data_IF_521608142534
#
_entry.id   IF_521608142534
#
_cell.length_a   1.000
_cell.length_b   1.000
_cell.length_c   1.000
_cell.angle_alpha   90.00
_cell.angle_beta   90.00
_cell.angle_gamma   90.00
#
_symmetry.space_group_name_H-M   'P 1'
#
loop_
_entity.id
_entity.type
_entity.pdbx_description
1 polymer ?
#
# COMPACT_ATOMS: atom_id res chain seq x y z
N UNK A 1 -10.55 10.87 11.10
CA UNK A 1 -11.60 10.96 10.46
C UNK A 1 -12.15 12.31 10.39
N UNK A 2 -12.55 13.10 9.70
CA UNK A 2 -13.37 14.09 10.09
C UNK A 2 -14.36 14.93 11.22
N UNK A 3 -14.54 13.72 12.03
CA UNK A 3 -15.08 13.70 13.83
C UNK A 3 -14.03 13.77 14.26
N UNK A 4 -13.17 13.05 14.36
CA UNK A 4 -11.55 13.91 15.01
C UNK A 4 -11.15 14.90 14.70
N UNK A 5 -11.14 15.68 13.90
CA UNK A 5 -10.81 16.61 13.46
C UNK A 5 -11.43 17.88 14.13
N UNK A 6 -13.41 17.90 13.79
CA UNK A 6 -14.13 18.43 14.30
C UNK A 6 -13.78 18.57 15.99
N UNK A 7 -13.74 17.19 16.38
CA UNK A 7 -13.85 16.95 18.02
C UNK A 7 -12.34 17.76 18.75
N UNK A 8 -11.09 17.91 18.21
CA UNK A 8 -9.98 18.89 18.23
C UNK A 8 -10.14 19.94 18.19
N UNK A 9 -11.04 20.70 16.80
CA UNK A 9 -11.32 21.99 16.66
C UNK A 9 -12.44 22.05 17.80
N UNK A 10 -13.22 21.92 18.41
CA UNK A 10 -14.07 22.73 19.12
C UNK A 10 -13.79 22.28 20.51
N UNK A 11 -12.91 21.70 20.59
CA UNK A 11 -12.04 21.20 22.01
C UNK A 11 -13.14 20.39 23.01
N UNK A 12 -13.98 19.28 22.49
CA UNK A 12 -14.64 18.83 22.66
C UNK A 12 -13.68 17.50 24.04
N UNK A 13 -14.56 17.33 25.04
CA UNK A 13 -14.18 16.41 25.86
C UNK A 13 -13.45 15.07 25.02
N UNK A 14 -12.38 14.48 25.90
CA UNK A 14 -11.67 12.88 25.91
C UNK A 14 -12.32 11.60 25.21
N UNK A 15 -11.59 11.19 24.32
CA UNK A 15 -12.73 9.62 23.47
C UNK A 15 -13.65 9.05 24.59
N UNK A 16 -15.10 9.32 24.70
CA UNK A 16 -16.25 8.48 24.44
C UNK A 16 -17.62 8.66 23.74
N UNK A 17 -17.96 7.78 23.85
CA UNK A 17 -19.11 7.33 22.54
C UNK A 17 -20.12 8.60 22.31
N UNK A 18 -20.16 9.43 23.90
CA UNK A 18 -21.17 10.21 23.94
C UNK A 18 -21.00 11.58 22.86
N UNK A 19 -19.29 11.95 23.21
CA UNK A 19 -18.60 12.74 22.47
C UNK A 19 -18.39 12.71 21.41
N UNK A 20 -18.20 11.53 20.94
CA UNK A 20 -18.41 11.28 19.08
C UNK A 20 -19.50 11.07 18.73
N UNK A 21 -20.79 10.82 19.40
CA UNK A 21 -21.87 10.70 19.05
C UNK A 21 -22.36 12.48 18.94
N UNK A 22 -22.22 13.15 19.97
CA UNK A 22 -22.43 14.85 19.97
C UNK A 22 -21.09 15.32 18.73
N UNK A 23 -19.93 15.28 18.78
CA UNK A 23 -19.59 15.23 16.92
C UNK A 23 -19.78 15.33 15.51
N UNK A 24 -20.27 13.88 15.71
CA UNK A 24 -20.92 13.26 14.33
C UNK A 24 -22.54 14.14 14.16
N UNK A 25 -23.63 14.64 15.29
CA UNK A 25 -24.51 15.23 15.14
C UNK A 25 -24.36 16.57 14.97
N UNK A 26 -23.01 17.31 15.35
CA UNK A 26 -23.05 18.87 15.53
C UNK A 26 -22.16 19.18 14.35
N UNK A 27 -21.60 18.01 13.84
CA UNK A 27 -21.09 18.07 12.47
C UNK A 27 -21.67 17.97 10.91
N UNK A 28 -23.03 16.89 11.21
CA UNK A 28 -24.04 16.84 10.53
C UNK A 28 -25.06 18.22 10.65
N UNK A 29 -25.33 18.74 11.45
CA UNK A 29 -26.04 20.35 11.72
C UNK A 29 -25.48 21.59 11.05
N UNK A 30 -23.79 21.61 11.38
CA UNK A 30 -23.36 22.27 10.49
C UNK A 30 -22.95 22.30 8.99
N UNK A 31 -22.83 21.09 8.24
CA UNK A 31 -22.96 20.77 7.01
C UNK A 31 -23.81 20.51 6.38
N UNK A 32 -25.27 19.66 7.11
CA UNK A 32 -26.15 19.36 6.23
C UNK A 32 -26.91 19.49 4.95
N UNK A 33 -26.78 21.22 4.25
CA UNK A 33 -26.61 21.69 3.79
C UNK A 33 -25.53 21.97 2.57
N UNK A 34 -24.93 21.26 2.88
CA UNK A 34 -23.62 21.46 2.22
C UNK A 34 -22.67 19.61 1.39
N UNK A 35 -23.48 18.93 0.86
CA UNK A 35 -23.27 17.43 0.46
C UNK A 35 -21.40 17.48 0.16
N UNK A 36 -20.80 18.24 0.19
CA UNK A 36 -19.47 18.01 -0.61
C UNK A 36 -18.39 17.77 1.26
N UNK A 37 -19.30 17.82 2.17
CA UNK A 37 -18.54 17.31 3.32
C UNK A 37 -19.36 15.84 4.07
N UNK A 38 -19.78 15.36 3.53
CA UNK A 38 -20.44 13.89 3.55
C UNK A 38 -19.46 13.12 2.46
N UNK A 39 -19.02 11.88 2.95
CA UNK A 39 -18.67 10.59 2.41
C UNK A 39 -19.63 10.74 0.84
N UNK A 40 -19.64 10.55 -0.27
CA UNK A 40 -20.58 10.34 -1.16
C UNK A 40 -19.94 9.25 -1.55
N UNK A 41 -21.15 7.97 -1.02
CA UNK A 41 -21.81 6.82 -1.56
C UNK A 41 -22.06 6.88 -2.89
N UNK A 42 -21.02 6.25 -4.12
CA UNK A 42 -21.95 6.01 -5.29
C UNK A 42 -22.32 4.28 -5.61
N UNK A 43 -23.55 4.37 -5.26
CA UNK A 43 -23.73 3.35 -5.76
C UNK A 43 -23.91 3.01 -7.19
N UNK A 44 -23.85 1.65 -7.66
CA UNK A 44 -23.64 1.14 -8.62
C UNK A 44 -21.68 0.29 -9.01
N UNK A 45 -21.45 0.99 -9.97
CA UNK A 45 -20.74 0.51 -10.76
C UNK A 45 -18.87 0.28 -9.63
N UNK A 46 -18.72 1.67 -9.31
CA UNK A 46 -17.54 2.03 -8.58
C UNK A 46 -17.33 1.41 -6.72
N UNK A 47 -19.00 1.00 -6.37
CA UNK A 47 -19.27 0.04 -5.56
C UNK A 47 -18.89 -1.34 -5.07
N UNK A 48 -19.45 -2.35 -6.95
CA UNK A 48 -19.35 -3.44 -7.28
C UNK A 48 -17.68 -3.75 -7.70
N UNK A 49 -16.82 -2.85 -7.91
CA UNK A 49 -15.94 -3.12 -8.63
C UNK A 49 -14.80 -2.55 -6.79
N UNK A 50 -15.23 -2.36 -5.85
CA UNK A 50 -14.63 -2.17 -4.60
C UNK A 50 -15.18 -3.64 -3.82
N UNK A 51 -16.38 -4.07 -3.68
CA UNK A 51 -16.63 -5.44 -3.10
C UNK A 51 -16.03 -6.32 -4.14
N UNK A 52 -15.67 -6.56 -5.37
CA UNK A 52 -14.88 -7.22 -5.95
C UNK A 52 -13.66 -7.32 -5.18
N UNK A 53 -13.27 -6.12 -5.12
CA UNK A 53 -11.61 -6.19 -5.08
C UNK A 53 -11.53 -6.84 -3.81
N UNK A 54 -11.85 -6.11 -2.85
CA UNK A 54 -11.99 -6.89 -1.13
C UNK A 54 -12.02 -8.19 -1.43
N UNK A 55 -12.79 -8.90 -1.54
CA UNK A 55 -13.40 -10.54 -1.69
C UNK A 55 -12.02 -10.96 -2.40
N UNK A 56 -11.74 -10.49 -3.75
CA UNK A 56 -10.09 -10.90 -4.35
C UNK A 56 -8.93 -10.90 -2.80
N UNK A 57 -9.02 -9.70 -2.31
CA UNK A 57 -7.99 -9.67 -1.31
C UNK A 57 -7.59 -10.65 -0.37
N UNK A 58 -9.52 -10.30 -0.16
CA UNK A 58 -9.98 -12.04 1.26
C UNK A 58 -9.06 -13.17 0.40
N UNK A 59 -9.30 -13.67 -0.59
CA UNK A 59 -9.06 -14.79 -0.83
C UNK A 59 -7.52 -15.20 -1.06
N UNK A 60 -6.56 -14.44 -1.34
CA UNK A 60 -5.34 -14.17 -1.06
C UNK A 60 -4.18 -14.40 0.07
N UNK A 61 -5.37 -13.23 0.73
CA UNK A 61 -4.72 -13.37 2.62
C UNK A 61 -5.35 -14.89 3.03
N UNK A 62 -6.64 -15.27 2.58
CA UNK A 62 -6.30 -16.97 3.40
C UNK A 62 -5.93 -18.06 2.77
N UNK A 63 -5.54 -18.14 1.15
CA UNK A 63 -4.94 -19.27 0.76
C UNK A 63 -3.40 -19.64 1.03
N UNK A 64 -2.85 -18.13 1.71
CA UNK A 64 -1.41 -18.36 2.13
C UNK A 64 -1.01 -19.13 3.09
N UNK A 65 -1.85 -19.24 4.55
CA UNK A 65 -1.67 -20.09 5.38
C UNK A 65 -2.12 -21.76 4.97
N UNK A 66 -2.68 -21.69 4.16
CA UNK A 66 -3.58 -22.85 3.99
C UNK A 66 -2.38 -23.77 2.96
N UNK A 67 -1.68 -22.91 2.25
CA UNK A 67 -0.98 -23.67 1.17
C UNK A 67 0.38 -23.83 2.48
N UNK A 68 0.69 -22.45 2.52
CA UNK A 68 1.96 -22.73 3.37
C UNK A 68 1.79 -24.34 4.39
N UNK A 69 0.74 -24.49 5.59
CA UNK A 69 0.43 -25.40 6.55
C UNK A 69 -0.09 -26.75 5.70
N UNK A 70 -0.30 -27.01 4.18
CA UNK A 70 -0.26 -28.37 3.23
C UNK A 70 0.90 -28.52 3.08
N UNK A 71 2.51 -27.46 2.66
CA UNK A 71 3.28 -27.62 2.09
C UNK A 71 4.12 -28.15 3.42
N UNK A 72 3.74 -27.57 4.50
CA UNK A 72 4.39 -28.71 6.28
C UNK A 72 3.68 -29.84 5.71
N UNK A 73 2.76 -30.62 5.49
CA UNK A 73 2.32 -31.65 5.73
C UNK A 73 2.64 -32.65 4.35
N UNK A 74 3.01 -32.11 3.41
CA UNK A 74 3.19 -32.59 2.01
C UNK A 74 4.99 -32.55 2.57
N UNK A 75 5.92 -31.92 3.24
CA UNK A 75 7.18 -32.14 3.44
C UNK A 75 7.71 -33.92 3.94
N UNK A 76 6.15 -34.41 4.95
CA UNK A 76 5.96 -35.36 5.12
C UNK A 76 5.90 -37.02 4.40
N UNK A 77 4.57 -36.45 3.82
CA UNK A 77 3.25 -37.13 3.21
C UNK A 77 4.04 -37.64 1.34
N UNK A 78 4.49 -36.10 1.07
CA UNK A 78 4.91 -36.19 -0.60
C UNK A 78 5.61 -35.14 -1.17
N UNK A 79 7.37 -35.41 -0.01
CA UNK A 79 8.19 -34.83 -0.26
C UNK A 79 8.48 -33.97 -1.78
N UNK A 80 8.58 -35.01 -2.44
CA UNK A 80 9.20 -34.66 -3.71
C UNK A 80 8.01 -33.29 -4.53
N UNK A 81 7.02 -33.19 -4.17
CA UNK A 81 5.98 -31.97 -4.73
C UNK A 81 5.77 -31.00 -3.36
N UNK A 82 6.37 -31.04 -2.15
CA UNK A 82 5.84 -30.38 -0.99
C UNK A 82 6.63 -28.36 -1.26
N UNK A 83 7.62 -28.57 -2.19
CA UNK A 83 8.31 -26.82 -2.72
C UNK A 83 7.62 -26.74 -4.03
N UNK A 84 6.70 -27.79 -4.92
CA UNK A 84 6.68 -27.65 -5.90
C UNK A 84 5.64 -26.34 -5.91
N UNK A 85 5.94 -24.71 -7.00
CA UNK A 85 5.28 -24.30 -7.54
C UNK A 85 4.06 -24.16 -8.82
N UNK A 86 2.77 -24.74 -7.99
CA UNK A 86 1.82 -24.72 -8.95
C UNK A 86 0.73 -23.80 -9.41
N UNK A 87 0.48 -23.65 -10.56
CA UNK A 87 -0.34 -22.13 -11.13
C UNK A 87 -1.61 -23.00 -11.15
N UNK A 88 -2.68 -22.00 -10.83
CA UNK A 88 -4.16 -22.83 -11.67
C UNK A 88 -3.82 -22.65 -13.28
N UNK A 89 -4.11 -23.87 -14.26
CA UNK A 89 -4.40 -24.14 -15.56
C UNK A 89 -5.93 -23.12 -15.89
N UNK A 90 -6.07 -23.47 -17.41
CA UNK A 90 -7.06 -22.93 -18.03
C UNK A 90 -8.48 -23.16 -17.28
N UNK A 91 -8.70 -24.34 -16.61
CA UNK A 91 -9.96 -24.75 -16.08
C UNK A 91 -10.06 -23.96 -14.60
N UNK A 92 -8.56 -23.38 -14.14
CA UNK A 92 -8.81 -22.05 -12.84
C UNK A 92 -8.49 -23.44 -11.59
N UNK A 93 -7.54 -24.14 -11.61
CA UNK A 93 -7.55 -24.90 -10.41
C UNK A 93 -6.23 -25.21 -11.28
N UNK A 94 -5.30 -25.16 -9.34
CA UNK A 94 -3.79 -25.32 -9.60
C UNK A 94 -4.05 -27.37 -9.91
N UNK A 95 -2.99 -27.85 -10.76
CA UNK A 95 -2.64 -28.87 -10.93
C UNK A 95 -2.34 -30.18 -9.37
N UNK A 96 -1.63 -29.47 -8.71
CA UNK A 96 -1.60 -30.15 -7.74
C UNK A 96 -2.51 -30.37 -6.47
N UNK A 97 -2.91 -29.34 -6.56
CA UNK A 97 -4.04 -29.09 -5.34
C UNK A 97 -5.00 -30.18 -5.83
N UNK A 98 -5.50 -29.62 -7.32
CA UNK A 98 -6.61 -30.69 -7.72
C UNK A 98 -6.42 -32.05 -7.74
N UNK A 99 -5.16 -32.63 -7.96
CA UNK A 99 -4.78 -34.05 -7.65
C UNK A 99 -4.66 -34.11 -6.22
N UNK A 100 -4.30 -33.81 -5.55
CA UNK A 100 -4.82 -33.50 -3.86
C UNK A 100 -6.34 -34.28 -3.29
N UNK A 101 -6.79 -32.97 -3.98
CA UNK A 101 -7.95 -33.19 -3.84
C UNK A 101 -8.91 -34.46 -4.32
N UNK A 102 -8.43 -34.66 -5.48
CA UNK A 102 -9.23 -35.70 -6.22
C UNK A 102 -9.52 -35.05 -7.27
N UNK A 103 -10.19 -33.85 -7.50
CA UNK A 103 -10.60 -33.00 -8.51
C UNK A 103 -10.32 -33.10 -10.23
N UNK A 104 -11.51 -32.58 -10.82
CA UNK A 104 -10.86 -32.95 -12.18
C UNK A 104 -10.09 -32.12 -12.51
N UNK A 105 -8.66 -32.26 -13.01
CA UNK A 105 -7.69 -32.52 -13.64
C UNK A 105 -7.29 -32.69 -15.08
N UNK A 106 -6.26 -31.73 -15.95
CA UNK A 106 -5.76 -32.40 -17.23
C UNK A 106 -5.55 -33.64 -17.25
N UNK A 107 -5.92 -34.71 -18.31
CA UNK A 107 -5.18 -35.98 -17.77
C UNK A 107 -3.90 -36.32 -18.08
N UNK A 108 -2.89 -35.21 -18.27
CA UNK A 108 -1.59 -35.17 -18.44
C UNK A 108 -1.16 -34.75 -17.28
N UNK A 109 -1.82 -33.91 -16.40
CA UNK A 109 -1.72 -33.80 -14.82
C UNK A 109 -1.53 -34.52 -14.04
N UNK A 110 -2.83 -35.26 -14.40
CA UNK A 110 -2.91 -36.47 -13.44
C UNK A 110 -1.67 -37.38 -13.78
N UNK A 111 -1.88 -37.94 -14.39
CA UNK A 111 -0.21 -38.67 -14.75
C UNK A 111 0.91 -38.31 -14.80
N UNK A 112 1.20 -37.01 -14.45
CA UNK A 112 2.33 -36.71 -14.36
C UNK A 112 2.27 -37.12 -12.53
N UNK A 113 1.44 -36.73 -11.83
CA UNK A 113 1.44 -36.83 -10.61
C UNK A 113 1.17 -37.78 -9.71
N UNK A 114 0.58 -39.22 -10.33
CA UNK A 114 0.21 -40.34 -10.44
C UNK A 114 1.44 -41.20 -10.08
N UNK A 115 2.76 -41.04 -11.49
CA UNK A 115 3.88 -41.78 -11.60
C UNK A 115 4.38 -40.98 -10.44
N UNK A 116 4.28 -39.82 -9.95
CA UNK A 116 5.48 -38.86 -9.43
C UNK A 116 5.29 -39.43 -7.87
N UNK A 117 4.03 -39.78 -7.36
CA UNK A 117 3.51 -40.36 -6.18
C UNK A 117 3.87 -42.10 -6.27
N UNK A 118 3.98 -42.84 -7.19
CA UNK A 118 4.27 -43.98 -7.46
C UNK A 118 5.64 -44.56 -7.23
N UNK A 119 6.56 -43.07 -7.49
CA UNK A 119 8.17 -43.23 -7.14
C UNK A 119 8.49 -42.46 -5.95
N UNK A 120 7.35 -42.18 -5.57
CA UNK A 120 8.22 -41.06 -3.80
C UNK A 120 8.16 -42.01 -2.85
N UNK A 121 9.24 -41.41 -2.44
CA UNK A 121 9.77 -42.34 -1.27
C UNK A 121 8.55 -42.50 -0.09
N UNK A 122 8.22 -41.12 0.32
CA UNK A 122 6.57 -41.28 0.89
C UNK A 122 5.42 -42.85 0.58
N UNK A 123 5.64 -42.92 -0.32
CA UNK A 123 4.87 -44.03 -0.86
C UNK A 123 5.54 -45.43 -0.96
N UNK A 124 6.84 -45.48 -1.12
CA UNK A 124 7.58 -46.88 -1.10
C UNK A 124 7.61 -47.23 0.71
N UNK A 125 7.14 -46.45 1.30
CA UNK A 125 7.52 -46.35 2.65
C UNK A 125 6.11 -46.95 3.30
N UNK A 126 4.99 -46.97 2.39
CA UNK A 126 3.86 -47.07 3.33
C UNK A 126 2.88 -45.57 3.81
N UNK A 127 3.63 -44.49 3.48
CA UNK A 127 3.25 -43.03 3.38
C UNK A 127 1.85 -43.16 2.88
N UNK A 128 1.05 -42.05 3.38
CA UNK A 128 -0.23 -42.06 2.86
C UNK A 128 -0.38 -40.45 2.79
N UNK A 129 -1.31 -40.62 1.86
CA UNK A 129 -1.65 -38.67 2.19
C UNK A 129 -2.78 -38.22 3.20
N UNK A 130 -3.00 -37.92 3.84
CA UNK A 130 -4.12 -37.55 4.83
C UNK A 130 -5.26 -36.91 4.42
N UNK A 131 -6.33 -37.20 5.23
CA UNK A 131 -7.67 -36.69 4.96
C UNK A 131 -7.45 -34.99 4.94
N UNK A 132 -6.71 -34.89 6.02
CA UNK A 132 -6.48 -33.21 6.16
C UNK A 132 -5.71 -32.33 5.22
N UNK A 133 -4.86 -33.64 4.21
CA UNK A 133 -4.30 -32.50 3.45
C UNK A 133 -4.92 -32.81 2.37
N UNK A 134 -5.52 -33.54 2.17
CA UNK A 134 -6.83 -33.72 0.94
C UNK A 134 -7.85 -32.26 1.00
N UNK A 135 -8.57 -32.16 2.58
CA UNK A 135 -9.33 -30.99 2.56
C UNK A 135 -8.88 -29.94 2.72
N UNK A 136 -7.52 -29.42 2.56
CA UNK A 136 -7.04 -28.26 2.62
C UNK A 136 -7.03 -28.03 1.24
N UNK A 137 -6.16 -28.71 0.34
CA UNK A 137 -6.10 -29.39 -1.02
C UNK A 137 -7.50 -28.64 -1.82
N UNK A 138 -8.88 -29.58 -0.99
CA UNK A 138 -9.85 -29.18 -1.83
C UNK A 138 -10.75 -27.60 -1.68
N UNK A 139 -10.34 -27.04 -0.62
CA UNK A 139 -10.68 -25.59 -0.05
C UNK A 139 -9.61 -24.79 -0.93
N UNK A 140 -8.15 -24.89 -1.41
CA UNK A 140 -7.17 -24.72 -2.23
C UNK A 140 -8.54 -24.50 -3.54
N UNK A 141 -8.90 -25.79 -4.10
CA UNK A 141 -9.54 -25.52 -5.68
C UNK A 141 -10.86 -24.95 -5.47
N UNK A 142 -11.47 -24.66 -4.05
CA UNK A 142 -12.60 -24.17 -4.21
C UNK A 142 -12.02 -22.49 -4.48
N UNK A 143 -11.47 -21.81 -3.24
CA UNK A 143 -10.57 -20.43 -3.25
C UNK A 143 -10.40 -20.49 -4.92
N UNK A 144 -9.92 -20.94 -5.63
CA UNK A 144 -9.71 -20.71 -6.97
C UNK A 144 -10.53 -20.62 -8.44
N UNK A 145 -11.66 -21.57 -8.14
CA UNK A 145 -12.84 -21.30 -8.84
C UNK A 145 -13.62 -20.24 -8.79
N UNK A 146 -13.12 -20.03 -7.24
CA UNK A 146 -14.06 -18.49 -7.02
C UNK A 146 -13.48 -17.54 -7.49
N UNK A 147 -12.38 -17.39 -7.22
CA UNK A 147 -11.16 -16.32 -7.72
C UNK A 147 -11.91 -15.71 -9.02
N UNK A 148 -11.39 -17.26 -9.74
CA UNK A 148 -11.90 -17.08 -11.43
C UNK A 148 -13.03 -16.46 -12.00
N UNK A 149 -14.38 -16.68 -10.98
CA UNK A 149 -15.50 -16.02 -11.22
C UNK A 149 -15.44 -14.74 -10.84
N UNK A 150 -14.90 -14.15 -9.87
CA UNK A 150 -15.24 -12.86 -9.26
C UNK A 150 -14.28 -12.18 -10.50
N UNK A 151 -13.04 -12.92 -11.13
CA UNK A 151 -11.93 -11.83 -12.22
C UNK A 151 -13.27 -11.84 -13.04
N UNK A 152 -14.07 -13.01 -13.80
CA UNK A 152 -15.22 -12.63 -14.99
C UNK A 152 -16.01 -11.30 -14.49
N UNK A 153 -16.58 -11.79 -13.39
CA UNK A 153 -17.21 -10.40 -13.22
C UNK A 153 -16.57 -9.24 -13.15
N UNK A 154 -15.59 -9.40 -12.12
CA UNK A 154 -14.43 -8.05 -12.55
C UNK A 154 -14.77 -7.50 -13.85
N UNK A 155 -14.21 -8.47 -14.87
CA UNK A 155 -14.09 -7.67 -16.53
C UNK A 155 -15.54 -7.78 -16.50
N UNK A 156 -16.83 -7.95 -16.13
CA UNK A 156 -18.13 -7.75 -17.18
C UNK A 156 -18.23 -6.21 -16.60
N UNK A 157 -17.52 -5.88 -15.42
CA UNK A 157 -17.68 -4.33 -15.09
C UNK A 157 -16.68 -3.25 -15.47
N UNK A 158 -15.63 -3.79 -15.65
CA UNK A 158 -13.94 -3.05 -16.55
C UNK A 158 -14.82 -3.08 -17.87
N UNK A 159 -15.65 -3.79 -18.66
CA UNK A 159 -16.06 -3.80 -19.98
C UNK A 159 -17.16 -2.62 -19.89
N UNK A 160 -17.47 -1.53 -19.51
CA UNK A 160 -18.60 -1.16 -19.03
C UNK A 160 -18.23 0.08 -19.76
N UNK A 161 -19.56 0.26 -20.46
CA UNK A 161 -19.26 2.16 -21.51
C UNK A 161 -18.37 3.08 -20.64
N UNK A 162 -19.79 3.22 -19.52
CA UNK A 162 -19.54 4.04 -18.44
C UNK A 162 -18.34 4.66 -17.77
N UNK A 163 -17.29 4.10 -18.08
CA UNK A 163 -16.01 3.59 -16.78
C UNK A 163 -15.02 3.05 -18.40
N UNK A 164 -15.46 3.21 -19.38
CA UNK A 164 -14.00 2.86 -20.58
C UNK A 164 -13.23 3.86 -20.79
N UNK A 165 -13.27 4.70 -20.92
CA UNK A 165 -12.29 5.69 -20.65
C UNK A 165 -11.46 5.82 -19.32
N UNK A 166 -11.71 5.38 -18.62
CA UNK A 166 -10.78 5.23 -17.24
C UNK A 166 -9.70 3.86 -17.08
N UNK A 167 -10.20 2.67 -17.65
CA UNK A 167 -9.65 1.46 -17.88
C UNK A 167 -8.94 1.62 -19.11
N UNK A 168 -8.87 2.54 -20.16
CA UNK A 168 -8.03 2.87 -21.30
C UNK A 168 -6.78 3.86 -20.61
N UNK A 169 -7.63 4.77 -19.93
CA UNK A 169 -6.53 5.37 -19.41
C UNK A 169 -5.16 4.44 -18.46
N UNK A 170 -6.19 3.37 -17.53
CA UNK A 170 -5.45 3.03 -16.50
C UNK A 170 -4.18 1.62 -17.52
N UNK A 171 -4.89 1.09 -18.34
CA UNK A 171 -3.83 0.95 -19.22
C UNK A 171 -3.02 1.05 -19.67
N UNK A 172 -3.26 2.24 -20.28
CA UNK A 172 -2.34 3.13 -20.72
C UNK A 172 -0.56 3.32 -19.62
N UNK A 173 -1.36 3.09 -18.31
CA UNK A 173 -0.25 3.22 -16.96
C UNK A 173 0.11 2.03 -16.69
N UNK A 174 -0.87 0.57 -17.86
CA UNK A 174 -0.04 -1.11 -17.16
C UNK A 174 -0.40 -1.33 -16.16
N UNK A 175 -1.34 -0.41 -15.20
CA UNK A 175 -2.54 -1.33 -14.28
C UNK A 175 -3.11 -2.24 -14.66
N UNK A 176 -3.36 -3.45 -13.90
CA UNK A 176 -4.07 -4.67 -13.75
C UNK A 176 -5.55 -4.32 -13.53
N UNK A 177 -6.30 -5.33 -14.03
CA UNK A 177 -7.50 -5.24 -13.51
C UNK A 177 -8.14 -4.97 -11.99
N UNK A 178 -7.63 -5.53 -11.46
CA UNK A 178 -7.62 -5.52 -9.87
C UNK A 178 -7.12 -3.96 -9.25
N UNK A 179 -6.03 -3.72 -9.66
CA UNK A 179 -5.88 -2.19 -9.30
C UNK A 179 -6.57 -1.60 -9.99
N UNK A 180 -6.83 -1.29 -11.33
CA UNK A 180 -7.86 -0.70 -11.95
C UNK A 180 -9.33 -0.59 -11.27
N UNK A 181 -9.91 -1.55 -10.69
CA UNK A 181 -11.09 -1.68 -9.87
C UNK A 181 -10.66 -0.99 -8.90
N UNK A 182 -9.88 -0.71 -8.10
CA UNK A 182 -9.84 -0.04 -6.69
C UNK A 182 -9.65 1.34 -7.44
N UNK A 183 -8.82 1.49 -7.94
CA UNK A 183 -8.58 2.89 -8.38
C UNK A 183 -9.61 3.70 -8.54
N UNK A 184 -10.52 2.90 -10.18
CA UNK A 184 -12.15 3.45 -10.29
C UNK A 184 -12.47 3.94 -9.12
N UNK A 185 -13.02 2.17 -8.38
CA UNK A 185 -13.53 2.69 -7.00
C UNK A 185 -13.37 3.88 -6.02
N UNK A 186 -12.20 4.70 -6.55
CA UNK A 186 -12.16 5.80 -5.33
C UNK A 186 -12.01 7.14 -6.37
N UNK A 187 -12.68 7.11 -7.33
CA UNK A 187 -11.65 8.40 -8.19
C UNK A 187 -12.89 8.55 -9.05
N UNK A 188 -13.76 7.39 -9.51
CA UNK A 188 -15.43 7.74 -10.44
C UNK A 188 -16.20 8.59 -9.31
N UNK A 189 -16.95 9.32 -9.73
CA UNK A 189 -16.68 10.20 -11.42
C UNK A 189 -15.38 11.44 -10.75
N UNK A 190 -14.85 11.41 -11.93
CA UNK A 190 -13.64 12.72 -12.45
C UNK A 190 -14.14 14.25 -11.87
N UNK A 191 -15.46 14.18 -12.22
CA UNK A 191 -15.67 15.29 -11.94
C UNK A 191 -15.60 16.27 -10.62
N UNK A 192 -15.64 15.11 -9.63
CA UNK A 192 -15.64 15.25 -8.46
C UNK A 192 -14.17 16.07 -7.55
N UNK A 193 -13.51 15.96 -8.16
CA UNK A 193 -12.30 16.08 -7.72
C UNK A 193 -11.49 17.39 -8.79
N UNK A 194 -11.64 18.67 -7.98
CA UNK A 194 -11.66 19.90 -8.35
C UNK A 194 -10.28 20.38 -8.38
N UNK A 195 -9.27 19.89 -7.70
CA UNK A 195 -7.73 19.94 -7.47
C UNK A 195 -6.69 18.47 -7.03
N UNK A 196 -5.81 18.93 -7.83
CA UNK A 196 -4.55 17.66 -7.80
C UNK A 196 -4.41 17.07 -6.16
N UNK A 197 -4.13 17.82 -5.39
CA UNK A 197 -4.07 17.71 -3.78
C UNK A 197 -5.37 16.49 -3.87
N UNK A 198 -6.48 16.97 -3.65
CA UNK A 198 -8.04 16.01 -3.51
C UNK A 198 -8.13 14.86 -3.74
N UNK A 199 -7.72 14.64 -5.46
CA UNK A 199 -7.32 13.41 -5.90
C UNK A 199 -6.28 12.27 -5.45
N UNK A 200 -4.83 13.37 -5.10
CA UNK A 200 -3.48 12.53 -4.49
C UNK A 200 -4.27 12.08 -3.47
N UNK A 201 -5.40 13.05 -2.32
CA UNK A 201 -5.69 12.63 -0.70
C UNK A 201 -6.20 11.42 -1.40
N UNK A 202 -7.39 11.51 -2.15
CA UNK A 202 -8.17 9.88 -2.10
C UNK A 202 -7.67 8.81 -2.32
N UNK A 203 -6.63 8.89 -2.97
CA UNK A 203 -5.42 7.80 -3.80
C UNK A 203 -4.73 7.23 -2.35
N UNK A 204 -4.23 8.44 -1.14
CA UNK A 204 -3.65 7.81 -0.27
C UNK A 204 -1.90 8.51 -0.59
N UNK A 205 -1.70 8.90 -1.64
CA UNK A 205 -0.39 9.89 -2.41
C UNK A 205 -0.26 11.70 -1.98
N UNK A 206 -1.30 12.21 -0.97
CA UNK A 206 -1.15 13.24 -0.63
C UNK A 206 -0.18 13.38 0.44
N UNK A 207 0.77 14.50 1.08
CA UNK A 207 1.43 14.69 2.69
C UNK A 207 -0.11 15.49 2.91
N UNK A 208 0.21 15.55 4.92
CA UNK A 208 -1.03 16.45 5.54
C UNK A 208 0.60 16.50 6.63
N UNK A 209 0.28 18.17 6.55
CA UNK A 209 0.70 18.79 7.95
C UNK A 209 -0.12 18.61 9.27
N UNK A 210 0.49 17.49 9.86
CA UNK A 210 -0.60 17.56 11.34
C UNK A 210 0.42 18.67 11.83
N UNK A 211 -0.30 19.66 12.62
CA UNK A 211 -0.59 20.45 13.31
C UNK A 211 -1.51 20.37 14.84
N UNK A 212 -0.75 19.87 15.59
CA UNK A 212 -1.54 19.63 17.00
C UNK A 212 -0.26 20.64 17.87
N UNK A 213 -0.47 21.92 18.46
CA UNK A 213 -0.75 22.71 19.37
C UNK A 213 0.92 22.72 19.50
N UNK A 214 1.96 21.66 19.73
CA UNK A 214 3.18 21.64 20.68
C UNK A 214 4.22 20.63 19.19
N UNK A 215 3.65 20.05 18.61
CA UNK A 215 4.01 19.44 17.29
C UNK A 215 4.06 19.94 15.71
N UNK A 216 4.61 20.19 14.84
CA UNK A 216 4.02 20.41 13.34
C UNK A 216 4.95 19.16 13.14
N UNK A 217 4.04 18.45 12.47
CA UNK A 217 4.80 17.05 11.56
C UNK A 217 4.12 17.08 10.35
N UNK A 218 5.03 16.98 9.35
CA UNK A 218 4.56 16.39 8.08
C UNK A 218 4.54 15.01 7.97
N UNK A 219 2.71 14.44 8.14
CA UNK A 219 2.93 13.08 7.72
C UNK A 219 2.66 13.03 6.13
N UNK A 220 3.38 11.99 5.57
CA UNK A 220 3.27 11.16 4.22
C UNK A 220 2.25 10.05 3.97
N UNK A 221 1.34 10.18 3.04
CA UNK A 221 0.44 9.19 3.02
C UNK A 221 -0.67 9.51 3.44
N UNK A 222 -1.43 10.49 3.74
CA UNK A 222 -2.57 10.84 4.21
C UNK A 222 -3.65 10.30 2.59
N UNK A 223 -5.40 9.28 3.55
CA UNK A 223 -5.98 9.37 2.83
C UNK A 223 -5.78 7.30 2.53
N UNK A 224 -6.17 7.35 1.62
CA UNK A 224 -6.27 5.50 1.21
C UNK A 224 -5.42 4.74 1.14
N UNK A 225 -5.07 3.94 2.34
CA UNK A 225 -3.71 3.16 2.36
C UNK A 225 -4.02 2.56 1.49
N UNK A 226 -5.06 1.91 1.46
CA UNK A 226 -5.82 0.29 0.36
C UNK A 226 -4.85 0.73 -0.85
N UNK A 227 -5.34 2.33 -1.42
CA UNK A 227 -4.81 2.74 -2.75
C UNK A 227 -3.36 2.91 -2.91
N UNK A 228 -3.23 3.69 -1.44
CA UNK A 228 -1.39 3.59 -1.79
C UNK A 228 -0.74 2.33 -1.89
N UNK A 229 -0.86 1.11 -0.77
CA UNK A 229 -0.58 -0.19 -0.59
C UNK A 229 -0.35 -0.67 -2.34
N UNK A 230 -1.36 -0.60 -3.12
CA UNK A 230 -1.89 -0.99 -4.63
C UNK A 230 -0.81 -0.23 -5.63
N UNK A 231 -0.97 0.56 -5.39
CA UNK A 231 0.13 1.77 -6.02
C UNK A 231 1.65 1.05 -6.41
N UNK A 232 1.91 1.28 -5.18
CA UNK A 232 3.35 0.89 -4.62
C UNK A 232 3.69 -0.43 -5.27
N UNK A 233 2.41 -1.37 -4.88
CA UNK A 233 2.86 -2.78 -5.49
C UNK A 233 3.01 -2.51 -7.01
N UNK A 234 2.16 -2.03 -7.47
CA UNK A 234 2.43 -1.56 -9.15
C UNK A 234 3.78 -1.10 -9.64
N UNK A 235 4.23 0.14 -9.01
CA UNK A 235 5.13 1.09 -9.27
C UNK A 235 6.25 -0.69 -8.59
N UNK A 236 6.44 -0.79 -7.47
CA UNK A 236 7.76 -1.85 -7.76
C UNK A 236 7.60 -3.65 -8.29
N UNK A 237 6.71 -3.80 -9.44
CA UNK A 237 6.54 -4.94 -10.17
C UNK A 237 6.42 -4.73 -11.50
N UNK A 238 6.10 -3.48 -12.01
CA UNK A 238 5.78 -3.03 -13.23
C UNK A 238 6.45 -1.85 -13.63
N UNK A 239 7.14 -1.05 -12.94
CA UNK A 239 7.70 -0.03 -13.28
C UNK A 239 9.32 0.15 -12.68
N UNK A 240 9.48 -0.33 -11.50
CA UNK A 240 10.99 -0.72 -11.52
C UNK A 240 11.66 -1.59 -12.02
N UNK A 241 11.13 -2.82 -12.10
CA UNK A 241 11.90 -3.92 -12.90
C UNK A 241 11.93 -3.25 -14.43
N UNK A 242 12.63 -3.33 -15.38
CA UNK A 242 13.37 -2.41 -16.49
C UNK A 242 12.53 -3.53 -17.23
N UNK A 243 12.63 -4.85 -17.01
CA UNK A 243 12.07 -5.81 -18.05
C UNK A 243 10.56 -6.12 -18.30
N UNK A 244 10.20 -5.90 -17.00
CA UNK A 244 9.01 -5.82 -16.97
C UNK A 244 7.79 -4.69 -17.27
N UNK A 245 8.82 -3.29 -17.53
CA UNK A 245 8.03 -2.09 -18.03
C UNK A 245 7.38 -2.09 -19.01
N UNK A 246 6.10 -2.20 -19.24
CA UNK A 246 4.91 -2.02 -20.40
C UNK A 246 5.47 -1.04 -20.89
N UNK A 247 5.71 -0.90 -22.40
CA UNK A 247 5.98 -0.35 -23.73
C UNK A 247 5.58 0.85 -24.14
N UNK A 248 4.23 1.47 -22.87
CA UNK A 248 3.51 2.82 -23.36
C UNK A 248 4.24 4.48 -22.91
N UNK A 249 4.10 5.25 -23.14
CA UNK A 249 4.80 6.69 -23.41
C UNK A 249 4.85 6.72 -21.79
N UNK A 250 3.72 6.39 -21.25
CA UNK A 250 3.61 7.07 -19.65
C UNK A 250 3.93 5.72 -18.38
N UNK A 251 4.36 4.91 -18.90
CA UNK A 251 5.00 3.81 -18.05
C UNK A 251 6.71 4.01 -18.76
N UNK A 252 7.40 4.00 -19.89
CA UNK A 252 8.78 4.52 -19.87
C UNK A 252 9.47 5.64 -19.30
N UNK A 253 8.34 7.11 -19.22
CA UNK A 253 8.66 8.43 -18.62
C UNK A 253 8.50 7.98 -17.11
N UNK A 254 7.47 7.25 -16.46
CA UNK A 254 7.64 6.96 -15.23
C UNK A 254 8.67 5.98 -15.16
N UNK A 255 9.03 5.50 -15.57
CA UNK A 255 10.27 3.94 -15.43
C UNK A 255 11.71 5.10 -15.45
N UNK A 256 11.89 5.78 -16.36
CA UNK A 256 13.28 6.94 -16.74
C UNK A 256 12.87 7.33 -15.04
N UNK A 257 11.40 8.29 -14.99
CA UNK A 257 11.67 9.32 -13.70
C UNK A 257 12.25 8.41 -12.44
N UNK A 258 11.68 7.38 -12.12
CA UNK A 258 12.24 6.05 -11.16
C UNK A 258 13.95 5.90 -11.04
N UNK A 259 14.41 5.56 -12.56
CA UNK A 259 15.50 5.16 -12.87
C UNK A 259 17.14 6.45 -12.29
N UNK A 260 15.99 7.39 -12.66
CA UNK A 260 16.76 8.74 -12.32
C UNK A 260 16.98 8.97 -10.43
N UNK A 261 15.51 8.55 -9.83
CA UNK A 261 15.66 9.16 -8.37
C UNK A 261 17.01 7.78 -7.92
N UNK A 262 16.43 6.40 -8.33
CA UNK A 262 17.46 5.27 -8.31
C UNK A 262 18.75 6.00 -7.95
N UNK A 263 19.53 6.47 -9.12
CA UNK A 263 20.48 6.41 -9.35
C UNK A 263 20.69 7.75 -8.57
N UNK A 264 20.36 8.86 -8.52
CA UNK A 264 20.46 10.08 -7.77
C UNK A 264 20.26 9.78 -5.98
N UNK A 265 19.83 8.63 -5.44
CA UNK A 265 19.76 8.54 -3.87
C UNK A 265 20.31 7.04 -3.96
N UNK A 266 20.67 6.08 -4.14
CA UNK A 266 21.33 4.88 -4.03
C UNK A 266 22.64 4.66 -4.77
N UNK A 267 23.20 5.56 -6.21
CA UNK A 267 23.94 5.50 -6.97
C UNK A 267 25.46 6.35 -6.39
N UNK A 268 24.54 7.72 -5.78
CA UNK A 268 25.12 8.78 -4.75
C UNK A 268 25.61 8.71 -3.03
N UNK A 269 26.84 7.89 -2.83
CA UNK A 269 27.28 7.84 -1.81
C UNK A 269 27.43 9.10 -0.89
N UNK A 270 27.17 10.26 -1.39
CA UNK A 270 27.30 11.56 -1.13
C UNK A 270 26.19 12.03 -0.47
N UNK A 271 24.78 12.08 -1.12
CA UNK A 271 23.43 12.40 -0.40
C UNK A 271 23.13 11.26 0.18
N UNK A 272 23.56 10.05 0.53
CA UNK A 272 23.83 8.70 0.94
C UNK A 272 23.76 9.02 2.15
N UNK A 273 25.13 9.78 2.75
CA UNK A 273 26.14 10.00 4.38
C UNK A 273 25.04 11.48 4.57
N UNK A 274 24.93 12.29 4.03
CA UNK A 274 24.03 13.11 4.52
C UNK A 274 22.98 13.36 5.35
N UNK A 275 22.21 12.65 4.59
CA UNK A 275 20.97 12.19 5.30
C UNK A 275 20.79 11.23 6.14
N UNK A 276 21.87 10.23 5.97
CA UNK A 276 22.47 9.22 7.41
C UNK A 276 22.84 10.55 8.37
N UNK A 277 23.76 10.87 8.40
CA UNK A 277 23.76 12.68 9.48
C UNK A 277 22.65 13.37 9.61
N UNK A 278 21.49 13.41 9.05
CA UNK A 278 20.66 14.16 9.70
C UNK A 278 19.86 13.77 10.26
N UNK A 279 19.54 11.97 9.93
CA UNK A 279 18.41 11.56 10.80
C UNK A 279 19.19 11.18 12.12
N UNK A 280 20.19 11.17 12.15
CA UNK A 280 21.12 10.68 13.54
C UNK A 280 21.50 12.19 13.88
N UNK A 281 21.34 13.13 13.82
CA UNK A 281 20.92 14.55 14.19
C UNK A 281 19.82 14.37 14.89
N UNK A 282 18.94 14.09 14.02
CA UNK A 282 17.61 14.69 14.95
C UNK A 282 17.05 13.28 16.02
N UNK A 283 17.65 12.51 15.48
CA UNK A 283 17.55 11.13 16.85
C UNK A 283 18.04 11.81 18.11
N UNK A 284 19.57 12.11 17.85
CA UNK A 284 20.03 12.71 19.29
C UNK A 284 19.65 13.62 19.84
N UNK A 285 19.08 14.88 18.93
CA UNK A 285 18.04 16.06 19.28
C UNK A 285 17.07 15.81 20.17
N UNK A 286 15.99 14.83 19.62
CA UNK A 286 14.81 14.10 20.58
C UNK A 286 15.37 13.28 21.70
N UNK A 287 16.67 12.81 21.73
CA UNK A 287 17.36 12.12 23.13
C UNK A 287 17.35 13.25 23.71
N UNK A 288 18.22 14.30 23.32
CA UNK A 288 18.67 15.48 24.30
C UNK A 288 17.21 16.02 24.86
N UNK A 289 16.29 16.48 24.02
CA UNK A 289 14.76 16.94 24.72
C UNK A 289 14.07 16.12 25.24
N UNK A 290 14.05 14.75 25.44
CA UNK A 290 13.30 13.77 26.32
C UNK A 290 13.86 14.10 27.49
N UNK A 291 15.43 14.30 27.40
CA UNK A 291 16.18 13.92 29.28
C UNK A 291 15.83 15.60 29.26
N UNK A 292 16.29 16.28 28.77
CA UNK A 292 15.92 17.96 29.44
C UNK A 292 14.71 18.03 29.70
N UNK A 293 13.46 17.96 28.94
CA UNK A 293 11.95 18.19 29.38
C UNK A 293 11.39 16.94 30.36
N UNK A 294 12.13 15.63 30.70
CA UNK A 294 12.38 14.42 31.62
C UNK A 294 12.03 14.72 32.74
N UNK A 295 13.48 14.88 33.03
CA UNK A 295 14.29 14.48 34.19
C UNK A 295 14.62 16.17 34.04
N UNK A 296 14.92 17.42 33.83
CA UNK A 296 15.54 18.60 34.40
C UNK A 296 14.20 19.52 34.70
N UNK A 297 13.23 19.83 33.75
CA UNK A 297 11.98 20.58 33.02
C UNK A 297 11.47 20.50 35.16
N UNK A 298 11.07 19.01 35.62
CA UNK A 298 10.68 18.92 37.04
C UNK A 298 11.21 19.87 38.33
N UNK A 299 12.62 19.94 38.18
CA UNK A 299 13.34 20.08 39.09
C UNK A 299 13.51 21.92 39.05
N UNK A 300 12.98 22.58 38.24
CA UNK A 300 13.34 24.45 37.75
C UNK A 300 12.02 24.63 38.29
N UNK A 301 12.07 25.94 39.04
CA UNK A 301 10.98 26.61 39.25
C UNK A 301 11.32 27.48 37.86
N UNK A 302 9.67 27.81 37.70
CA UNK A 302 8.88 28.36 36.67
C UNK A 302 9.71 29.42 35.58
N UNK A 303 10.52 30.02 36.32
CA UNK A 303 10.93 31.75 36.07
C UNK A 303 12.25 30.81 35.95
N UNK A 304 13.35 30.07 35.95
CA UNK A 304 14.28 29.65 35.90
C UNK A 304 14.38 28.77 34.97
N UNK A 305 12.92 27.76 34.91
CA UNK A 305 12.80 27.26 33.44
C UNK A 305 12.80 27.76 32.11
N UNK A 306 12.73 28.66 32.02
CA UNK A 306 12.66 29.71 30.98
C UNK A 306 13.86 30.14 30.52
N UNK A 307 14.70 30.75 30.91
CA UNK A 307 16.03 30.76 31.17
C UNK A 307 16.68 30.00 30.99
N UNK A 308 16.46 28.67 31.36
CA UNK A 308 16.91 27.45 31.33
C UNK A 308 17.06 26.99 29.94
N UNK A 309 15.94 27.07 29.55
CA UNK A 309 15.26 26.27 28.17
C UNK A 309 16.31 26.68 26.60
N UNK A 310 16.20 28.49 27.10
CA UNK A 310 16.79 29.38 25.74
C UNK A 310 18.31 29.33 25.78
N UNK A 311 19.14 28.50 27.10
CA UNK A 311 20.39 28.53 27.29
C UNK A 311 20.30 26.88 26.42
N UNK A 312 19.74 26.27 26.53
CA UNK A 312 19.41 24.83 26.35
C UNK A 312 19.44 24.31 24.57
N UNK A 313 18.20 25.20 24.52
CA UNK A 313 17.95 25.33 23.02
C UNK A 313 19.70 25.55 21.95
N UNK A 314 20.46 26.79 22.66
CA UNK A 314 21.10 27.68 22.29
C UNK A 314 22.59 26.61 22.20
N UNK A 315 22.60 25.72 23.48
CA UNK A 315 23.71 24.85 23.64
C UNK A 315 23.44 23.63 22.73
N UNK A 316 22.29 23.54 22.51
CA UNK A 316 21.93 21.92 21.71
C UNK A 316 22.19 22.38 19.91
N UNK A 317 22.01 23.88 19.21
CA UNK A 317 22.15 24.09 17.89
C UNK A 317 23.42 23.89 17.92
N UNK A 318 24.57 24.36 18.70
CA UNK A 318 26.01 24.54 19.16
C UNK A 318 26.68 23.65 18.73
N UNK A 319 25.98 22.65 19.76
CA UNK A 319 26.36 21.10 19.47
C UNK A 319 26.18 20.35 17.99
N UNK A 320 24.88 20.85 17.67
CA UNK A 320 24.38 19.91 16.29
C UNK A 320 25.47 20.87 15.23
N UNK A 321 25.53 22.22 15.30
CA UNK A 321 26.68 22.63 14.38
C UNK A 321 27.78 21.96 14.48
N UNK A 322 28.54 21.66 15.83
CA UNK A 322 30.02 21.23 16.08
C UNK A 322 30.00 19.55 15.30
N UNK A 323 28.79 18.86 15.58
CA UNK A 323 28.63 17.62 15.48
C UNK A 323 28.57 17.07 13.79
N UNK A 324 27.84 18.34 13.35
CA UNK A 324 27.85 18.11 11.64
C UNK A 324 29.00 18.22 11.38
N UNK A 325 29.89 18.69 11.44
CA UNK A 325 31.22 19.05 11.08
C UNK A 325 32.30 18.08 11.43
N UNK A 326 31.93 17.48 12.62
CA UNK A 326 33.51 16.43 13.20
C UNK A 326 32.87 15.20 12.94
N UNK A 327 31.56 14.72 13.13
CA UNK A 327 31.38 13.92 13.40
C UNK A 327 30.39 12.72 11.83
N UNK A 328 30.53 13.38 10.88
CA UNK A 328 30.08 13.07 9.54
C UNK A 328 30.17 11.57 9.50
N UNK A 329 31.36 11.71 9.24
CA UNK A 329 32.34 10.19 8.84
C UNK A 329 32.14 8.92 10.06
N UNK A 330 32.40 9.32 11.10
CA UNK A 330 31.80 8.70 12.25
C UNK A 330 30.62 7.72 12.26
N UNK A 331 29.85 8.88 12.03
CA UNK A 331 28.47 8.25 12.03
C UNK A 331 27.88 7.69 11.29
N UNK A 332 28.78 7.93 9.83
CA UNK A 332 28.44 7.18 8.48
C UNK A 332 28.65 5.59 8.66
N UNK A 333 30.13 5.37 9.49
CA UNK A 333 30.23 3.80 9.54
C UNK A 333 29.86 3.03 10.70
N UNK A 334 28.66 4.01 11.52
CA UNK A 334 27.52 2.80 12.99
C UNK A 334 26.68 2.88 11.71
N UNK A 335 26.26 2.97 11.16
CA UNK A 335 24.74 3.18 11.14
C UNK A 335 24.77 1.62 9.99
N UNK A 336 23.95 1.10 9.94
CA UNK A 336 23.70 0.22 8.67
C UNK A 336 22.87 0.24 7.44
N UNK A 337 23.86 0.20 6.33
CA UNK A 337 23.73 0.74 5.14
C UNK A 337 22.25 0.10 4.51
N UNK A 338 21.82 -0.75 5.05
CA UNK A 338 20.50 -1.47 4.74
C UNK A 338 19.46 -0.71 5.39
N UNK A 339 19.82 -0.05 6.61
CA UNK A 339 18.48 0.73 6.88
C UNK A 339 18.21 2.02 6.12
N UNK A 340 19.19 2.43 6.08
CA UNK A 340 19.43 3.93 5.17
C UNK A 340 18.98 3.86 3.28
N UNK A 341 19.78 2.64 2.89
CA UNK A 341 19.21 2.11 1.88
C UNK A 341 17.28 1.75 1.60
N UNK A 342 16.54 0.85 2.75
CA UNK A 342 15.08 0.99 2.78
C UNK A 342 14.48 2.36 2.87
N UNK A 343 14.78 3.16 3.40
CA UNK A 343 14.46 4.82 3.54
C UNK A 343 14.39 5.69 2.08
N UNK A 344 15.28 5.04 1.19
CA UNK A 344 15.39 5.41 -0.19
C UNK A 344 14.19 5.30 -1.31
N UNK A 345 14.43 3.31 -0.73
CA UNK A 345 13.43 2.71 -1.79
C UNK A 345 11.65 3.00 -1.42
N UNK A 346 11.79 3.40 0.03
CA UNK A 346 10.19 4.09 0.05
C UNK A 346 9.90 5.35 -0.43
N UNK A 347 10.95 6.27 -0.55
CA UNK A 347 11.25 7.75 -1.10
C UNK A 347 10.66 7.68 -2.36
N UNK A 348 12.02 6.95 -3.32
CA UNK A 348 11.64 6.75 -4.51
C UNK A 348 10.04 6.39 -4.95
N UNK A 349 9.70 5.44 -4.51
CA UNK A 349 8.54 4.96 -4.35
C UNK A 349 7.38 6.05 -4.64
N UNK A 350 6.91 6.54 -3.36
CA UNK A 350 6.35 7.79 -3.00
C UNK A 350 6.57 8.84 -3.97
N UNK A 351 7.83 8.99 -4.53
CA UNK A 351 7.92 10.21 -5.40
C UNK A 351 7.38 9.80 -6.84
N UNK A 352 7.67 8.58 -7.28
CA UNK A 352 7.30 8.01 -8.48
C UNK A 352 5.90 8.06 -8.40
N UNK A 353 5.03 7.59 -7.19
CA UNK A 353 3.42 7.28 -7.12
C UNK A 353 2.72 8.66 -7.39
N UNK A 354 3.75 9.46 -6.91
CA UNK A 354 3.04 11.42 -6.30
C UNK A 354 3.17 12.12 -7.90
N UNK A 355 4.06 11.56 -8.95
CA UNK A 355 4.27 11.79 -10.26
C UNK A 355 2.99 11.13 -11.29
N UNK A 356 3.06 9.73 -10.94
CA UNK A 356 1.98 9.25 -11.81
C UNK A 356 0.29 9.41 -11.41
N UNK A 357 -0.05 9.50 -9.91
CA UNK A 357 -1.43 10.38 -9.60
C UNK A 357 -1.09 11.97 -10.55
N UNK A 358 -0.20 12.69 -10.84
CA UNK A 358 -0.16 13.96 -11.18
C UNK A 358 -0.21 13.60 -12.88
N UNK A 359 -0.29 12.94 -13.39
CA UNK A 359 -0.16 12.49 -15.16
C UNK A 359 -1.76 11.97 -14.66
N UNK A 360 -1.91 10.79 -14.08
CA UNK A 360 -3.38 10.00 -14.44
C UNK A 360 -4.69 11.10 -13.91
N UNK A 361 -4.33 11.98 -13.10
CA UNK A 361 -5.31 12.92 -12.70
C UNK A 361 -5.37 14.23 -14.33
N UNK A 362 -4.49 14.44 -14.78
CA UNK A 362 -4.55 15.36 -15.69
C UNK A 362 -4.74 14.53 -16.74
N UNK A 363 -4.92 13.34 -17.62
CA UNK A 363 -5.34 12.63 -18.27
C UNK A 363 -6.85 12.09 -17.82
N UNK A 364 -7.05 11.77 -17.02
CA UNK A 364 -8.57 11.86 -16.88
C UNK A 364 -9.63 13.13 -17.02
N UNK A 365 -9.15 13.92 -16.26
CA UNK A 365 -9.69 15.61 -16.63
C UNK A 365 -8.96 15.69 -18.12
N UNK A 366 -8.72 15.24 -19.01
CA UNK A 366 -8.70 15.76 -20.35
C UNK A 366 -9.62 15.03 -21.12
N UNK A 367 -9.87 13.55 -20.99
CA UNK A 367 -10.76 12.64 -21.78
C UNK A 367 -12.27 12.90 -20.97
N UNK A 368 -12.43 12.63 -19.85
CA UNK A 368 -13.33 12.17 -19.22
C UNK A 368 -14.38 13.16 -19.06
N UNK A 369 -14.27 14.57 -18.62
CA UNK A 369 -15.16 15.65 -18.52
C UNK A 369 -15.38 15.91 -20.38
N UNK A 370 -14.71 15.94 -20.76
CA UNK A 370 -15.05 16.30 -22.77
C UNK A 370 -16.41 15.37 -22.93
N UNK A 371 -16.55 14.43 -22.19
CA UNK A 371 -17.86 13.71 -22.53
C UNK A 371 -18.63 13.48 -21.41
N UNK A 372 -18.15 14.02 -20.34
CA UNK A 372 -19.41 15.02 -19.39
C UNK A 372 -20.39 15.43 -19.69
N UNK A 373 -19.66 16.35 -20.27
CA UNK A 373 -20.65 17.78 -20.89
C UNK A 373 -21.31 17.66 -22.33
N UNK A 374 -20.84 16.81 -22.70
CA UNK A 374 -21.86 15.88 -24.12
C UNK A 374 -23.18 15.06 -23.71
N UNK A 375 -23.54 14.09 -22.69
CA UNK A 375 -24.26 13.42 -21.83
C UNK A 375 -25.25 14.56 -21.04
N UNK A 376 -25.05 16.25 -20.82
CA UNK A 376 -25.37 16.79 -20.26
C UNK A 376 -26.25 17.72 -20.92
N UNK A 377 -26.23 17.74 -22.02
CA UNK A 377 -26.94 18.25 -23.42
C UNK A 377 -27.89 17.33 -24.36
#
# INVERSE_FOLDING_TARGET
>A
SECNHYRRGHKLPDKNDAADALALAAYLWENHDKPEFFLHFVPGIPQKLREIYLQLQSFNRIQSPIINRLRQQLAFEFPEVAKVRTTPNKSGIAPLWGWLAQEEITKSAQTRYDRKWEKSLANRYGGIISYFSRQLAMLLCFIHVSEKHLEKDLQRYLNRPEIKDYVDILDEFGMGDRTQALIISQIYPISRFDSLPQFKKRLGCAGEENSSGDKVGFQTGAGSKLCRSAIYLWILTSIAPKKSRPLTKQCQFLGEYYDELFDKFYRSDEETRKRVVAKELVRINNQINQVLHGQVKPLLKKQEAIRIEEQLDMMSKILLMNISDTLGEKISKGIKESEVKKGFGNLIIMKTAGLACKMLFKELKRRCTSIESANQE
#
